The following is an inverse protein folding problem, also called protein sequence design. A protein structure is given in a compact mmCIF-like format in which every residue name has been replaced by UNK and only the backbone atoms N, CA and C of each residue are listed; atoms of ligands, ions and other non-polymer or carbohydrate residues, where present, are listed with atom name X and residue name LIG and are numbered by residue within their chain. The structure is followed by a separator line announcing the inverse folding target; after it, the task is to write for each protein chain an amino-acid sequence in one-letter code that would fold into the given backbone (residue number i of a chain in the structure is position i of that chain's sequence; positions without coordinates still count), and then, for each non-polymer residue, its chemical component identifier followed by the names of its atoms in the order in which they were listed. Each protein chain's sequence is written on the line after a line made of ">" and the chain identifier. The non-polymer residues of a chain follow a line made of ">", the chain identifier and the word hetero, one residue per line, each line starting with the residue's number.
data_IF_877810985830
#
_entry.id   IF_877810985830
#
_cell.length_a   1.000
_cell.length_b   1.000
_cell.length_c   1.000
_cell.angle_alpha   90.00
_cell.angle_beta   90.00
_cell.angle_gamma   90.00
#
_symmetry.space_group_name_H-M   'P 1'
#
loop_
_entity.id
_entity.type
_entity.pdbx_description
1 polymer ?
#
# COMPACT_ATOMS: atom_id res chain seq x y z
N UNK A 1 28.40 3.05 13.88
CA UNK A 1 27.17 3.00 13.99
C UNK A 1 25.75 1.97 13.62
N UNK A 2 24.95 2.05 14.19
CA UNK A 2 24.05 0.86 13.89
C UNK A 2 22.84 1.17 12.61
N UNK A 3 22.59 0.84 12.15
CA UNK A 3 21.16 0.81 10.88
C UNK A 3 20.25 1.40 11.97
N UNK A 4 20.22 1.00 13.03
CA UNK A 4 18.59 2.01 14.19
C UNK A 4 19.14 2.77 14.05
N UNK A 5 20.35 3.31 14.61
CA UNK A 5 20.43 4.69 14.64
C UNK A 5 19.89 6.00 13.86
N UNK A 6 20.56 4.92 12.78
CA UNK A 6 20.51 6.08 11.77
C UNK A 6 18.59 6.44 11.85
N UNK A 7 17.87 4.86 11.43
CA UNK A 7 16.66 4.69 11.39
C UNK A 7 15.93 5.37 12.29
N UNK A 8 16.49 5.65 13.54
CA UNK A 8 15.88 6.64 14.58
C UNK A 8 16.03 7.84 14.27
N UNK A 9 16.95 8.89 13.73
CA UNK A 9 17.53 9.65 13.11
C UNK A 9 16.40 10.39 11.77
N UNK A 10 16.55 9.50 10.90
CA UNK A 10 15.39 9.46 9.87
C UNK A 10 14.03 9.35 10.33
N UNK A 11 13.51 8.74 11.30
CA UNK A 11 12.36 8.91 11.94
C UNK A 11 12.24 10.38 12.31
N UNK A 12 12.72 10.74 12.94
CA UNK A 12 13.11 11.92 13.86
C UNK A 12 12.96 13.38 12.79
N UNK A 13 13.48 13.09 11.58
CA UNK A 13 13.69 14.50 10.81
C UNK A 13 12.31 14.46 10.20
N UNK A 14 11.58 13.28 9.74
CA UNK A 14 10.40 13.04 8.96
C UNK A 14 9.11 13.41 9.63
N UNK A 15 9.34 13.14 10.88
CA UNK A 15 8.03 13.16 11.58
C UNK A 15 8.13 14.81 12.38
N UNK A 16 9.23 15.56 12.36
CA UNK A 16 9.53 16.75 12.80
C UNK A 16 8.84 17.57 11.53
N UNK A 17 8.43 17.21 10.61
CA UNK A 17 8.30 17.67 9.34
C UNK A 17 6.97 17.76 9.22
N UNK A 18 5.99 18.46 9.78
CA UNK A 18 4.72 18.52 9.86
C UNK A 18 4.42 18.22 8.23
N UNK A 19 4.41 19.32 7.26
CA UNK A 19 4.56 19.26 5.90
C UNK A 19 4.69 18.43 5.40
N UNK A 20 5.87 17.38 5.33
CA UNK A 20 6.25 16.25 4.64
C UNK A 20 4.89 15.17 5.40
N UNK A 21 4.76 14.90 7.06
CA UNK A 21 3.40 14.20 7.33
C UNK A 21 2.44 14.41 6.47
N UNK A 22 2.08 15.77 6.55
CA UNK A 22 0.83 15.96 6.37
C UNK A 22 1.17 15.57 4.56
N UNK A 23 1.59 16.13 3.88
CA UNK A 23 1.27 15.54 2.25
C UNK A 23 1.84 14.13 2.04
N UNK A 24 2.26 13.35 2.95
CA UNK A 24 2.48 12.00 2.81
C UNK A 24 1.32 11.33 2.48
N UNK A 25 -0.04 11.44 3.53
CA UNK A 25 -1.30 11.29 3.62
C UNK A 25 -2.02 11.82 2.33
N UNK A 26 -1.91 12.99 1.75
CA UNK A 26 -2.81 13.54 0.94
C UNK A 26 -3.68 12.78 -0.12
N UNK A 27 -2.26 11.97 -0.51
CA UNK A 27 -3.45 10.80 -1.51
C UNK A 27 -4.55 10.04 -1.30
N UNK A 28 -4.12 9.83 -0.11
CA UNK A 28 -5.21 8.69 0.94
C UNK A 28 -6.57 9.60 0.99
N UNK A 29 -6.28 10.80 1.67
CA UNK A 29 -7.17 11.81 2.03
C UNK A 29 -8.31 12.19 0.91
N UNK A 30 -7.34 12.45 -0.43
CA UNK A 30 -8.23 13.33 -1.41
C UNK A 30 -8.85 11.90 -1.78
N UNK A 31 -8.36 10.43 -1.90
CA UNK A 31 -8.73 9.41 -2.26
C UNK A 31 -10.15 9.21 -1.78
N UNK A 32 -10.58 9.08 0.15
CA UNK A 32 -11.27 9.04 0.88
C UNK A 32 -12.39 10.08 0.74
N UNK A 33 -11.74 11.07 0.16
CA UNK A 33 -13.10 12.92 -0.08
C UNK A 33 -13.44 12.24 -1.11
N UNK A 34 -12.98 12.20 -2.41
CA UNK A 34 -13.24 11.70 -3.89
C UNK A 34 -14.54 10.46 -3.60
N UNK A 35 -14.03 8.95 -2.82
CA UNK A 35 -15.33 8.09 -2.40
C UNK A 35 -16.17 8.56 -1.75
N UNK A 36 -16.01 9.64 -1.17
CA UNK A 36 -17.28 10.12 0.22
C UNK A 36 -18.22 10.82 -0.72
N UNK A 37 -17.87 11.80 -1.94
CA UNK A 37 -18.59 12.87 -2.61
C UNK A 37 -19.02 12.19 -4.33
N UNK A 38 -18.27 11.30 -4.08
CA UNK A 38 -18.77 11.02 -5.97
C UNK A 38 -19.08 9.42 -6.31
N UNK A 39 -17.13 9.03 -6.11
CA UNK A 39 -17.56 7.44 -6.49
C UNK A 39 -18.47 6.16 -5.65
N UNK A 40 -18.19 6.81 -5.04
CA UNK A 40 -18.69 6.05 -3.93
C UNK A 40 -20.08 5.39 -3.83
N UNK A 41 -21.39 6.59 -4.52
CA UNK A 41 -22.62 6.49 -5.26
C UNK A 41 -22.50 5.76 -6.46
N UNK A 42 -21.80 6.34 -7.44
CA UNK A 42 -21.43 5.37 -8.61
C UNK A 42 -21.32 3.84 -8.26
N UNK A 43 -20.43 3.63 -7.46
CA UNK A 43 -19.72 2.23 -7.39
C UNK A 43 -21.14 1.22 -6.56
N UNK A 44 -22.14 1.84 -5.15
CA UNK A 44 -23.34 1.61 -5.03
C UNK A 44 -24.16 1.58 -5.88
N UNK A 45 -24.43 2.05 -6.83
CA UNK A 45 -25.53 2.12 -8.07
C UNK A 45 -25.20 0.81 -8.75
N UNK A 46 -24.00 0.84 -8.97
CA UNK A 46 -23.46 -0.51 -10.56
C UNK A 46 -23.66 -1.47 -9.09
N UNK A 47 -23.32 -1.65 -7.79
CA UNK A 47 -23.34 -2.87 -6.93
C UNK A 47 -24.66 -3.56 -6.79
N UNK A 48 -25.20 -2.31 -6.59
CA UNK A 48 -27.15 -2.76 -6.64
C UNK A 48 -27.80 -2.89 -7.87
N UNK A 49 -27.65 -2.37 -9.02
CA UNK A 49 -28.04 -3.19 -10.11
C UNK A 49 -27.73 -4.79 -10.52
N UNK A 50 -26.79 -5.10 -9.69
CA UNK A 50 -26.23 -6.72 -9.72
C UNK A 50 -26.74 -7.05 -8.69
N UNK A 51 -26.95 -6.85 -7.64
CA UNK A 51 -27.85 -7.67 -6.60
C UNK A 51 -28.42 -6.81 -6.03
N UNK A 52 -29.88 -7.21 -6.82
CA UNK A 52 -31.45 -6.28 -6.21
C UNK A 52 -31.74 -6.66 -5.08
N UNK A 53 -31.63 -7.83 -4.53
CA UNK A 53 -31.94 -7.66 -3.44
C UNK A 53 -31.56 -7.37 -2.12
N UNK A 54 -30.52 -7.13 -2.25
CA UNK A 54 -29.51 -6.72 -1.24
C UNK A 54 -30.06 -5.24 -0.57
N UNK A 55 -29.36 -4.77 0.41
CA UNK A 55 -29.86 -3.48 1.20
C UNK A 55 -28.97 -2.28 0.33
N UNK A 56 -29.41 -1.58 0.83
CA UNK A 56 -28.78 -0.01 0.03
C UNK A 56 -27.28 -0.31 1.15
N UNK A 57 -27.27 -0.34 2.46
CA UNK A 57 -26.05 -0.71 3.81
C UNK A 57 -25.65 -1.44 3.67
N UNK A 58 -25.92 -2.43 3.41
CA UNK A 58 -24.52 -4.22 2.70
C UNK A 58 -24.23 -3.89 1.67
N UNK A 59 -24.61 -3.08 0.52
CA UNK A 59 -23.70 -2.52 -0.56
C UNK A 59 -23.16 -1.98 -0.50
N UNK A 60 -23.02 -1.09 0.78
CA UNK A 60 -22.33 0.46 0.72
C UNK A 60 -21.12 -0.43 1.96
N UNK A 61 -21.75 -1.10 2.50
CA UNK A 61 -20.83 -1.41 3.46
C UNK A 61 -19.62 -2.23 2.85
N UNK A 62 -19.78 -2.95 1.83
CA UNK A 62 -18.96 -3.60 0.77
C UNK A 62 -18.08 -2.65 0.22
N UNK A 63 -18.61 -2.14 -0.43
CA UNK A 63 -17.70 -0.83 -1.57
C UNK A 63 -16.88 -0.19 -0.16
N UNK A 64 -17.33 0.65 0.56
CA UNK A 64 -16.54 1.21 1.70
C UNK A 64 -15.36 0.62 1.96
N UNK A 65 -15.39 -0.45 2.32
CA UNK A 65 -14.57 -1.94 2.54
C UNK A 65 -13.60 -2.30 1.90
N UNK A 66 -13.72 -2.67 0.33
CA UNK A 66 -13.15 -2.38 -0.49
C UNK A 66 -12.47 -1.04 -1.22
N UNK A 67 -12.84 0.04 -0.82
CA UNK A 67 -12.51 1.17 -1.42
C UNK A 67 -11.11 1.29 0.37
N UNK A 68 -11.33 0.96 1.38
CA UNK A 68 -10.69 1.43 2.46
C UNK A 68 -9.12 0.56 2.39
N UNK A 69 -9.30 -0.84 1.81
CA UNK A 69 -8.63 -1.97 1.49
C UNK A 69 -7.51 -1.13 0.71
N UNK A 70 -7.99 -0.77 -0.68
CA UNK A 70 -7.45 -0.46 -1.89
C UNK A 70 -6.09 0.95 -0.78
N UNK A 71 -6.93 1.63 -0.32
CA UNK A 71 -6.36 3.22 0.14
C UNK A 71 -5.46 2.58 1.09
N UNK A 72 -5.55 1.87 1.68
CA UNK A 72 -4.62 1.21 2.83
C UNK A 72 -3.26 0.93 1.78
N UNK A 73 -3.44 0.21 0.70
CA UNK A 73 -2.62 -0.47 0.35
C UNK A 73 -1.06 0.90 -0.55
N UNK A 74 -2.03 1.72 -0.80
CA UNK A 74 -1.40 2.78 -1.80
C UNK A 74 -0.80 3.68 -0.69
N UNK A 75 -1.25 3.61 0.51
CA UNK A 75 -0.95 4.30 1.79
C UNK A 75 0.56 3.96 1.93
N UNK A 76 0.67 2.30 2.09
CA UNK A 76 1.92 1.61 2.39
C UNK A 76 3.06 2.01 1.75
N UNK A 77 2.51 1.88 0.37
CA UNK A 77 3.98 2.36 -0.48
C UNK A 77 4.32 3.88 -0.61
N UNK A 78 3.45 4.96 -1.04
CA UNK A 78 3.46 6.66 -0.80
C UNK A 78 3.53 7.03 0.55
N UNK A 79 3.52 6.65 1.78
CA UNK A 79 3.91 7.23 2.88
C UNK A 79 5.85 6.66 3.03
N UNK A 80 5.82 5.18 2.82
CA UNK A 80 6.97 4.78 2.40
C UNK A 80 8.35 5.30 1.75
N UNK A 81 7.49 5.47 0.55
CA UNK A 81 8.29 6.49 -0.33
C UNK A 81 8.75 7.65 0.37
N UNK A 82 7.94 8.27 0.57
CA UNK A 82 7.84 9.69 1.12
C UNK A 82 8.96 9.75 2.51
N UNK A 83 9.13 8.95 2.99
CA UNK A 83 10.23 8.90 4.06
C UNK A 83 11.22 8.70 3.54
N UNK A 84 11.31 8.18 2.54
CA UNK A 84 12.64 8.19 1.67
C UNK A 84 13.00 9.82 1.22
N UNK A 85 12.43 10.65 1.39
CA UNK A 85 13.05 12.19 0.82
C UNK A 85 14.02 12.55 1.55
N UNK A 86 14.34 12.10 2.98
CA UNK A 86 15.39 12.39 4.01
C UNK A 86 16.89 11.63 3.21
N UNK A 87 16.50 10.75 2.81
CA UNK A 87 17.58 9.72 1.60
C UNK A 87 18.47 11.21 0.62
N UNK A 88 17.16 11.43 -0.22
CA UNK A 88 17.38 12.73 -1.74
C UNK A 88 18.07 13.46 -1.11
N UNK A 89 17.84 14.12 0.19
CA UNK A 89 18.04 15.31 0.96
C UNK A 89 19.72 15.19 1.48
N UNK A 90 19.50 13.85 2.10
CA UNK A 90 21.16 13.62 2.85
C UNK A 90 22.13 13.76 1.43
N UNK A 91 21.83 12.89 0.47
CA UNK A 91 22.40 12.25 -0.65
C UNK A 91 22.14 13.88 -1.96
N UNK A 92 21.70 14.86 -1.94
CA UNK A 92 21.90 16.28 -2.97
C UNK A 92 22.86 17.00 -1.41
N UNK A 93 22.17 17.15 -0.48
CA UNK A 93 23.46 18.23 0.08
C UNK A 93 24.32 17.90 0.42
N UNK A 94 25.24 16.55 0.14
CA UNK A 94 26.51 16.32 0.45
C UNK A 94 26.23 15.25 1.60
N UNK A 95 25.85 15.27 3.05
CA UNK A 95 25.82 14.88 3.91
C UNK A 95 26.00 13.40 3.79
N UNK A 96 26.04 12.44 2.34
CA UNK A 96 26.64 11.17 2.34
C UNK A 96 28.48 10.89 2.58
N UNK A 97 28.77 12.05 2.63
CA UNK A 97 30.76 12.48 2.50
C UNK A 97 31.01 12.55 3.95
N UNK A 98 29.94 12.73 5.02
CA UNK A 98 30.12 12.98 6.17
C UNK A 98 29.81 11.46 6.68
N UNK A 99 28.97 10.64 6.21
CA UNK A 99 28.97 8.89 6.48
C UNK A 99 29.87 8.72 5.76
N UNK A 100 30.94 8.37 4.95
CA UNK A 100 32.22 7.88 4.49
C UNK A 100 33.27 8.39 4.89
N UNK A 101 33.46 9.33 5.72
CA UNK A 101 34.86 9.41 6.42
C UNK A 101 34.20 8.78 8.12
N UNK A 102 33.21 8.10 8.32
CA UNK A 102 32.85 7.30 9.41
C UNK A 102 33.33 6.18 9.02
N UNK A 103 33.20 4.95 9.99
CA UNK A 103 33.40 3.40 10.24
C UNK A 103 32.10 3.11 9.60
N UNK A 104 30.98 3.39 8.73
CA UNK A 104 30.26 2.86 8.89
C UNK A 104 29.71 1.87 7.56
N UNK A 105 29.59 0.45 7.48
CA UNK A 105 29.37 -0.31 6.61
C UNK A 105 28.08 0.54 5.28
N UNK A 106 28.17 0.60 4.38
CA UNK A 106 27.40 0.69 3.73
C UNK A 106 26.18 0.34 3.44
N UNK A 107 25.97 -0.98 3.57
CA UNK A 107 25.02 -1.89 3.44
C UNK A 107 23.99 -0.91 4.83
N UNK A 108 24.86 -0.93 6.06
CA UNK A 108 23.76 -0.40 7.19
C UNK A 108 23.10 1.31 7.31
N UNK A 109 23.64 1.88 5.84
CA UNK A 109 23.14 3.04 5.43
C UNK A 109 22.20 2.76 5.15
N UNK A 110 22.25 2.40 3.57
CA UNK A 110 20.25 1.62 2.99
C UNK A 110 19.81 1.40 3.89
N UNK A 111 20.35 0.13 4.63
CA UNK A 111 19.14 -0.53 5.39
C UNK A 111 18.67 0.32 6.59
N UNK A 112 19.15 1.42 7.10
CA UNK A 112 18.72 2.48 8.04
C UNK A 112 17.28 3.29 7.28
N UNK A 113 17.43 3.75 6.51
CA UNK A 113 16.62 4.72 5.62
C UNK A 113 15.99 3.46 5.34
N UNK A 114 15.96 2.13 4.91
CA UNK A 114 14.85 1.82 4.56
C UNK A 114 13.59 1.30 5.78
N UNK A 115 14.82 0.71 6.81
CA UNK A 115 13.90 0.57 8.18
C UNK A 115 13.21 1.59 8.76
N UNK A 116 13.65 3.38 8.07
CA UNK A 116 12.84 4.18 8.75
C UNK A 116 11.30 4.15 7.67
N UNK A 117 11.44 4.00 6.53
CA UNK A 117 10.45 3.97 5.64
C UNK A 117 9.15 2.78 6.03
N UNK A 118 10.04 1.77 6.38
CA UNK A 118 9.14 0.67 6.90
C UNK A 118 8.51 1.23 7.99
N UNK A 119 8.88 1.66 9.53
CA UNK A 119 8.22 2.05 10.33
C UNK A 119 6.92 3.45 9.81
N UNK A 120 7.34 4.54 9.25
CA UNK A 120 6.73 5.28 8.26
C UNK A 120 5.53 5.00 8.04
N UNK A 121 5.54 3.63 6.60
CA UNK A 121 4.64 2.85 6.08
C UNK A 121 3.70 2.54 6.92
N UNK A 122 4.26 1.51 7.94
CA UNK A 122 2.81 1.02 9.53
C UNK A 122 2.35 2.28 10.24
N UNK A 123 2.95 3.33 10.16
CA UNK A 123 1.97 4.18 11.14
C UNK A 123 1.25 4.90 10.77
N UNK A 124 1.60 5.41 9.36
CA UNK A 124 1.24 6.30 8.23
C UNK A 124 -0.65 5.00 7.72
N UNK A 125 0.36 4.16 7.91
CA UNK A 125 -1.37 2.58 7.84
C UNK A 125 -1.91 3.01 8.83
N UNK A 126 -1.37 2.61 9.82
CA UNK A 126 -2.59 2.44 11.03
C UNK A 126 -3.36 3.86 11.35
N UNK A 127 -2.89 4.78 11.29
CA UNK A 127 -3.25 6.24 11.21
C UNK A 127 -4.56 6.03 9.63
N UNK A 128 -4.79 5.68 8.76
CA UNK A 128 -5.52 6.04 7.76
C UNK A 128 -6.26 4.53 7.63
N UNK A 129 -6.40 3.40 8.44
CA UNK A 129 -7.04 2.15 8.90
C UNK A 129 -8.17 2.86 9.85
N UNK A 130 -7.33 3.44 10.85
CA UNK A 130 -8.29 3.87 11.98
C UNK A 130 -9.28 5.45 11.98
N UNK A 131 -8.96 6.22 10.53
CA UNK A 131 -9.95 7.28 9.76
C UNK A 131 -10.72 6.24 8.95
N UNK A 132 -10.37 5.07 8.22
CA UNK A 132 -11.25 4.16 8.14
C UNK A 132 -12.78 3.62 8.87
N UNK A 133 -11.63 2.71 9.67
CA UNK A 133 -12.98 2.51 10.76
C UNK A 133 -13.72 3.53 11.16
N UNK A 134 -13.52 5.13 11.66
CA UNK A 134 -14.20 5.89 12.20
C UNK A 134 -15.24 5.93 11.39
N UNK A 135 -14.80 6.48 9.97
CA UNK A 135 -16.05 6.96 9.22
C UNK A 135 -16.61 5.86 8.96
N UNK A 136 -16.66 4.67 9.02
CA UNK A 136 -17.98 3.45 8.62
C UNK A 136 -18.44 3.15 9.92
N UNK A 137 -17.78 3.62 10.85
CA UNK A 137 -18.71 3.56 12.45
C UNK A 137 -19.44 4.88 12.44
N UNK A 138 -19.22 6.02 11.71
CA UNK A 138 -20.35 7.33 11.93
C UNK A 138 -21.16 7.10 10.52
N UNK A 139 -21.09 6.30 9.79
CA UNK A 139 -21.99 5.93 8.86
C UNK A 139 -23.03 4.27 9.26
N UNK A 140 -23.25 3.88 10.42
CA UNK A 140 -24.14 2.76 10.88
C UNK A 140 -23.27 1.80 10.33
N UNK A 141 -22.43 1.76 9.86
CA UNK A 141 -22.14 0.29 9.04
C UNK A 141 -21.21 -0.63 9.90
N UNK A 142 -21.10 -1.93 9.29
CA UNK A 142 -20.83 -2.93 10.20
C UNK A 142 -19.00 -2.54 9.93
N UNK A 143 -18.38 -2.29 11.07
CA UNK A 143 -17.05 -1.72 10.88
C UNK A 143 -16.42 -3.49 11.72
N UNK A 144 -15.11 -3.49 10.99
CA UNK A 144 -14.19 -4.41 10.68
C UNK A 144 -14.50 -5.05 12.25
N UNK A 145 -14.40 -6.50 13.03
CA UNK A 145 -13.95 -6.93 14.02
C UNK A 145 -12.99 -6.78 14.65
N UNK A 146 -12.80 -7.13 15.93
CA UNK A 146 -11.14 -6.87 16.36
C UNK A 146 -10.38 -7.77 15.68
N UNK A 147 -11.04 -9.25 15.41
CA UNK A 147 -10.10 -9.99 14.73
C UNK A 147 -9.70 -9.63 13.30
N UNK A 148 -10.81 -8.90 12.70
CA UNK A 148 -10.30 -8.99 11.03
C UNK A 148 -9.62 -7.41 10.93
N UNK A 149 -9.70 -6.50 11.94
CA UNK A 149 -8.88 -5.28 12.54
C UNK A 149 -7.06 -6.03 12.55
N UNK A 150 -7.29 -6.92 13.57
CA UNK A 150 -5.96 -7.36 13.40
C UNK A 150 -5.67 -8.51 12.90
N UNK A 151 -6.48 -8.91 11.90
CA UNK A 151 -5.77 -9.66 10.35
C UNK A 151 -5.66 -8.93 9.50
N UNK A 152 -5.99 -7.94 9.54
CA UNK A 152 -5.57 -6.36 8.65
C UNK A 152 -4.80 -5.78 8.44
N UNK A 153 -4.24 -5.16 9.77
CA UNK A 153 -3.56 -4.78 10.25
C UNK A 153 -2.53 -5.75 10.80
N UNK A 154 -2.83 -6.96 11.06
CA UNK A 154 -2.20 -7.84 11.71
C UNK A 154 -1.29 -8.28 10.89
N UNK A 155 -0.55 -8.07 11.50
CA UNK A 155 0.93 -8.95 12.04
C UNK A 155 1.66 -9.55 10.52
N UNK A 156 0.71 -9.65 9.57
CA UNK A 156 1.64 -10.08 7.98
C UNK A 156 1.47 -9.91 7.29
N UNK A 157 0.50 -9.15 6.90
CA UNK A 157 0.19 -8.34 5.53
C UNK A 157 0.28 -6.97 5.04
N UNK A 158 0.28 -6.61 6.26
CA UNK A 158 0.97 -4.79 6.35
C UNK A 158 2.07 -4.54 6.92
N UNK A 159 2.93 -5.44 7.50
CA UNK A 159 4.27 -5.90 7.88
C UNK A 159 5.15 -6.24 6.60
N UNK A 160 4.56 -7.02 5.60
CA UNK A 160 4.82 -7.50 4.56
C UNK A 160 5.05 -6.71 3.41
N UNK A 161 3.45 -6.59 2.83
CA UNK A 161 3.76 -5.25 2.22
C UNK A 161 4.48 -3.78 2.61
N UNK A 162 5.01 -3.31 3.34
CA UNK A 162 5.83 -2.06 3.77
C UNK A 162 7.19 -2.66 3.72
N UNK A 163 7.50 -3.69 4.32
CA UNK A 163 9.08 -4.12 4.09
C UNK A 163 8.97 -4.36 2.47
N UNK A 164 8.50 -5.04 1.75
CA UNK A 164 8.53 -5.10 0.52
C UNK A 164 8.64 -3.80 -0.07
N UNK A 165 7.65 -3.07 0.18
CA UNK A 165 7.87 -1.77 -0.72
C UNK A 165 8.58 -0.70 -0.33
N UNK A 166 9.02 -0.59 1.12
CA UNK A 166 10.13 -0.06 1.55
C UNK A 166 11.55 -0.54 0.75
N UNK A 167 11.22 -1.63 0.38
CA UNK A 167 12.68 -2.06 -0.38
C UNK A 167 12.71 -1.72 -2.04
N UNK A 168 11.43 -2.17 -2.27
CA UNK A 168 11.40 -1.49 -3.69
C UNK A 168 11.61 -0.16 -3.51
N UNK A 169 10.82 0.73 -2.97
CA UNK A 169 11.39 2.27 -3.15
C UNK A 169 12.69 2.72 -2.50
N UNK A 170 13.47 2.19 -1.61
CA UNK A 170 14.60 1.99 -1.27
C UNK A 170 15.77 1.97 -2.53
N UNK A 171 15.51 0.73 -3.42
CA UNK A 171 16.03 0.62 -4.83
C UNK A 171 15.50 1.82 -5.67
N UNK A 172 14.60 2.05 -5.82
CA UNK A 172 13.94 3.30 -7.20
C UNK A 172 15.11 4.51 -6.46
N UNK A 173 14.99 4.62 -5.26
CA UNK A 173 15.73 6.19 -5.08
C UNK A 173 17.17 6.28 -4.85
N UNK A 174 18.13 5.08 -5.35
CA UNK A 174 19.41 4.91 -5.81
C UNK A 174 19.24 5.63 -6.98
N UNK A 175 18.44 5.44 -7.52
CA UNK A 175 18.43 6.23 -9.45
C UNK A 175 18.18 7.64 -9.43
N UNK A 176 17.57 8.22 -7.88
CA UNK A 176 17.26 9.71 -8.07
C UNK A 176 18.46 10.43 -7.45
N UNK A 177 19.09 11.55 -7.90
CA UNK A 177 19.57 12.44 -7.65
C UNK A 177 19.53 13.73 -7.45
N UNK A 178 17.91 14.48 -7.14
CA UNK A 178 17.99 15.71 -6.84
C UNK A 178 16.27 15.53 -6.42
N UNK A 179 16.00 16.44 -5.26
CA UNK A 179 14.69 16.83 -4.83
C UNK A 179 13.35 16.62 -5.90
N UNK A 180 13.90 17.57 -6.91
CA UNK A 180 12.86 17.66 -8.01
C UNK A 180 12.57 16.52 -9.02
N UNK A 181 13.41 15.76 -9.33
CA UNK A 181 13.26 14.62 -9.64
C UNK A 181 12.97 13.19 -9.00
N UNK A 182 12.68 13.36 -7.29
CA UNK A 182 12.08 13.06 -6.47
C UNK A 182 10.96 13.17 -6.65
N UNK A 183 10.38 14.61 -6.35
CA UNK A 183 8.79 15.07 -6.44
C UNK A 183 8.04 14.62 -7.50
N UNK A 184 8.98 15.00 -8.61
CA UNK A 184 8.21 13.75 -10.08
C UNK A 184 8.02 12.32 -10.12
N UNK A 185 8.87 11.77 -9.31
CA UNK A 185 8.33 10.37 -9.53
C UNK A 185 7.45 10.25 -8.59
N UNK A 186 7.88 10.56 -7.48
CA UNK A 186 6.60 10.29 -6.29
C UNK A 186 4.81 10.63 -6.86
N UNK A 187 4.83 11.70 -7.71
CA UNK A 187 3.89 11.89 -8.15
C UNK A 187 3.02 11.19 -9.06
N UNK A 188 4.12 10.78 -9.52
CA UNK A 188 4.02 9.58 -10.85
C UNK A 188 3.75 8.01 -10.14
N UNK A 189 4.36 7.87 -9.31
CA UNK A 189 4.15 6.19 -8.67
C UNK A 189 3.01 6.51 -7.69
N UNK A 190 2.48 7.74 -7.02
CA UNK A 190 1.22 8.19 -6.21
C UNK A 190 -0.11 7.89 -7.36
N UNK A 191 0.30 8.28 -8.35
CA UNK A 191 -0.96 8.14 -9.03
C UNK A 191 -1.38 7.23 -10.50
N UNK A 192 -0.34 6.60 -10.78
CA UNK A 192 -0.05 4.93 -11.02
C UNK A 192 -0.39 4.11 -10.34
N UNK A 193 -0.15 3.53 -9.05
CA UNK A 193 -0.07 2.88 -8.29
C UNK A 193 -1.70 2.78 -8.02
N UNK A 194 -2.51 3.50 -7.80
CA UNK A 194 -3.80 3.22 -7.26
C UNK A 194 -4.47 2.51 -8.96
N UNK A 195 -4.25 2.46 -9.72
CA UNK A 195 -4.56 1.90 -10.94
C UNK A 195 -4.09 0.30 -11.28
N UNK A 196 -2.71 0.50 -10.75
CA UNK A 196 -1.62 -1.13 -10.69
C UNK A 196 -2.45 -1.92 -9.67
N UNK A 197 -3.19 -0.93 -8.52
CA UNK A 197 -3.77 -2.00 -7.34
C UNK A 197 -4.77 -2.21 -7.62
N UNK A 198 -5.48 -1.73 -8.66
CA UNK A 198 -6.72 -1.29 -9.06
C UNK A 198 -8.33 -1.36 -7.81
N UNK A 199 -7.54 0.12 -7.13
CA UNK A 199 -8.21 0.80 -6.08
C UNK A 199 -8.85 1.82 -6.46
N UNK A 200 -8.61 2.00 -7.54
CA UNK A 200 -9.90 3.07 -8.47
C UNK A 200 -10.82 2.58 -8.84
N UNK A 201 -10.76 1.28 -10.00
CA UNK A 201 -11.60 0.79 -10.52
C UNK A 201 -11.75 -0.85 -10.30
N UNK A 202 -12.57 -1.79 -10.27
CA UNK A 202 -12.80 -2.97 -9.90
C UNK A 202 -11.94 -3.57 -11.40
N UNK A 203 -11.31 -5.02 -10.77
CA UNK A 203 -10.60 -5.64 -11.81
C UNK A 203 -11.56 -6.50 -13.18
N UNK A 204 -12.87 -6.72 -12.58
CA UNK A 204 -13.52 -7.05 -13.47
C UNK A 204 -14.38 -6.18 -14.63
N UNK A 205 -14.01 -4.50 -14.60
CA UNK A 205 -14.39 -3.87 -15.55
C UNK A 205 -13.40 -3.50 -16.51
N UNK A 206 -11.78 -4.32 -16.39
CA UNK A 206 -10.81 -4.12 -17.32
C UNK A 206 -10.65 -5.38 -18.43
N UNK A 207 -9.82 -5.15 -19.20
CA UNK A 207 -9.75 -6.32 -20.46
C UNK A 207 -8.77 -7.43 -19.53
N UNK A 208 -9.07 -8.74 -20.22
CA UNK A 208 -8.22 -9.41 -19.28
C UNK A 208 -6.61 -9.30 -19.52
N UNK A 209 -6.33 -8.98 -20.55
CA UNK A 209 -4.72 -9.10 -20.97
C UNK A 209 -4.10 -7.64 -19.80
N UNK A 210 -4.95 -6.58 -19.43
CA UNK A 210 -4.52 -5.66 -18.52
C UNK A 210 -4.37 -6.25 -17.29
N UNK A 211 -5.68 -6.67 -17.02
CA UNK A 211 -5.79 -7.55 -15.50
C UNK A 211 -4.37 -8.49 -15.42
N UNK A 212 -4.33 -9.55 -16.00
CA UNK A 212 -3.10 -10.43 -15.90
C UNK A 212 -1.87 -9.75 -15.59
N UNK A 213 -1.76 -8.63 -16.54
CA UNK A 213 -0.54 -7.69 -16.68
C UNK A 213 -0.37 -7.17 -14.65
N UNK A 214 -1.30 -6.95 -14.23
CA UNK A 214 -2.14 -6.02 -13.17
C UNK A 214 -1.32 -7.00 -11.88
N UNK A 215 -2.29 -8.02 -12.12
CA UNK A 215 -1.98 -9.21 -10.99
C UNK A 215 -1.05 -9.58 -11.10
N UNK A 216 -0.16 -9.76 -12.22
CA UNK A 216 1.43 -10.27 -12.23
C UNK A 216 2.54 -9.71 -10.97
N UNK A 217 1.66 -8.09 -10.58
CA UNK A 217 2.85 -7.58 -10.30
C UNK A 217 2.38 -7.45 -8.44
N UNK A 218 3.50 -7.12 -7.69
CA UNK A 218 3.31 -6.92 -6.12
C UNK A 218 2.47 -6.11 -5.77
N UNK A 219 1.84 -5.22 -6.86
CA UNK A 219 0.41 -4.35 -6.20
C UNK A 219 -0.36 -4.51 -5.81
N UNK A 220 -0.84 -5.89 -6.77
CA UNK A 220 -2.02 -6.36 -6.90
C UNK A 220 -2.46 -7.19 -5.71
N UNK A 221 -1.44 -7.94 -6.07
CA UNK A 221 -1.07 -9.41 -4.87
C UNK A 221 -1.33 -8.16 -3.47
N UNK A 222 -0.56 -7.66 -3.05
CA UNK A 222 -0.53 -6.92 -1.55
C UNK A 222 -2.08 -6.39 -1.48
N UNK A 223 -2.49 -5.81 -2.41
CA UNK A 223 -4.50 -5.17 -2.33
C UNK A 223 -5.10 -6.34 -2.33
N UNK A 224 -4.97 -7.67 -3.12
CA UNK A 224 -5.87 -8.46 -2.59
C UNK A 224 -6.17 -8.93 -1.16
N UNK A 225 -4.52 -9.55 -0.49
CA UNK A 225 -4.35 -9.55 0.74
C UNK A 225 -4.84 -8.89 1.93
N UNK A 226 -4.98 -7.24 1.47
CA UNK A 226 -5.52 -6.58 2.51
C UNK A 226 -7.28 -6.97 1.82
N UNK A 227 -7.63 -6.47 0.77
CA UNK A 227 -9.15 -6.60 1.04
C UNK A 227 -10.06 -8.04 1.14
N UNK A 228 -8.83 -9.19 1.38
CA UNK A 228 -10.01 -10.30 1.75
C UNK A 228 -10.08 -10.21 3.24
N UNK A 229 -9.51 -9.43 4.01
CA UNK A 229 -9.84 -9.65 5.66
C UNK A 229 -10.92 -8.09 5.53
N UNK A 230 -10.57 -7.09 4.76
CA UNK A 230 -11.00 -5.88 5.07
C UNK A 230 -13.18 -5.90 4.48
N UNK A 231 -13.08 -6.83 3.17
CA UNK A 231 -14.53 -6.98 2.30
C UNK A 231 -15.54 -8.27 3.11
N UNK A 232 -14.43 -9.20 4.05
CA UNK A 232 -15.14 -10.96 3.79
C UNK A 232 -16.12 -11.00 4.86
N UNK A 233 -16.46 -10.04 5.57
CA UNK A 233 -18.01 -9.91 6.48
C UNK A 233 -19.08 -9.15 5.30
N UNK A 234 -18.80 -8.58 4.70
CA UNK A 234 -19.22 -7.43 4.08
C UNK A 234 -19.87 -8.48 2.55
N UNK A 235 -19.24 -9.03 1.87
CA UNK A 235 -19.44 -10.02 1.20
C UNK A 235 -20.04 -11.19 1.22
N UNK A 236 -20.00 -11.59 2.47
CA UNK A 236 -21.11 -12.82 3.22
C UNK A 236 -22.60 -12.23 3.05
N UNK A 237 -22.14 -10.85 3.78
CA UNK A 237 -23.65 -10.51 4.13
C UNK A 237 -24.28 -9.96 2.43
N UNK A 238 -24.06 -9.28 1.44
CA UNK A 238 -23.97 -8.97 0.04
C UNK A 238 -24.92 -9.98 -0.37
N UNK A 239 -23.89 -11.46 -0.69
CA UNK A 239 -24.52 -12.11 -0.87
C UNK A 239 -25.41 -13.34 -0.44
N UNK A 240 -25.53 -13.11 0.65
CA UNK A 240 -26.47 -14.00 1.56
C UNK A 240 -25.84 -15.24 2.02
N UNK A 241 -24.24 -15.69 1.99
CA UNK A 241 -23.42 -16.32 2.10
C UNK A 241 -23.48 -17.37 0.61
N UNK A 242 -24.02 -17.19 -0.20
CA UNK A 242 -24.09 -17.81 -2.12
C UNK A 242 -22.92 -17.96 -2.47
N UNK A 243 -21.88 -19.04 -2.29
CA UNK A 243 -20.18 -19.43 -2.54
C UNK A 243 -20.22 -19.00 -3.69
N UNK A 244 -21.05 -19.50 -5.14
CA UNK A 244 -20.67 -19.04 -6.39
C UNK A 244 -21.27 -17.14 -6.37
N UNK A 245 -21.64 -16.70 -5.71
CA UNK A 245 -21.91 -15.37 -5.69
C UNK A 245 -20.49 -14.77 -5.38
N UNK A 246 -20.47 -15.39 -4.17
CA UNK A 246 -19.03 -15.00 -3.08
C UNK A 246 -17.93 -15.22 -4.37
N UNK A 247 -17.57 -15.91 -5.31
CA UNK A 247 -16.46 -16.04 -5.44
C UNK A 247 -16.76 -15.19 -7.26
N UNK A 248 -17.67 -15.24 -7.82
CA UNK A 248 -18.00 -14.01 -8.57
C UNK A 248 -17.65 -12.43 -8.33
N UNK A 249 -17.97 -11.92 -7.05
CA UNK A 249 -17.51 -10.86 -6.18
C UNK A 249 -16.67 -10.50 -6.52
N UNK A 250 -16.01 -11.55 -5.46
CA UNK A 250 -14.30 -11.58 -5.16
C UNK A 250 -13.26 -11.89 -6.36
N UNK A 251 -13.78 -12.47 -7.63
CA UNK A 251 -12.89 -12.22 -9.03
C UNK A 251 -13.11 -11.03 -9.88
N UNK A 252 -14.50 -10.30 -9.79
CA UNK A 252 -14.64 -9.07 -9.88
C UNK A 252 -14.12 -8.21 -9.29
N UNK A 253 -13.81 -7.83 -8.66
CA UNK A 253 -13.58 -6.81 -7.11
C UNK A 253 -11.96 -7.30 -6.80
N UNK A 254 -11.14 -8.11 -7.10
CA UNK A 254 -9.91 -8.75 -7.15
C UNK A 254 -9.66 -8.90 -5.51
N UNK A 255 -10.26 -9.89 -5.26
CA UNK A 255 -9.83 -10.45 -3.69
C UNK A 255 -9.55 -11.49 -4.21
N UNK A 256 -10.17 -12.31 -5.39
CA UNK A 256 -9.29 -13.18 -5.68
C UNK A 256 -8.74 -12.56 -6.68
N UNK A 257 -7.42 -13.45 -6.89
CA UNK A 257 -6.82 -13.04 -8.60
C UNK A 257 -5.98 -14.12 -9.12
N UNK A 258 -6.03 -14.35 -10.45
CA UNK A 258 -4.98 -15.02 -11.32
C UNK A 258 -4.71 -14.43 -11.91
N UNK A 259 -3.31 -15.37 -12.83
CA UNK A 259 -2.50 -14.59 -13.28
C UNK A 259 -2.51 -16.10 -14.79
N UNK A 260 -2.96 -15.54 -15.71
CA UNK A 260 -3.51 -16.68 -17.01
C UNK A 260 -4.47 -17.51 -16.04
N UNK A 261 -3.47 -18.57 -16.16
CA UNK A 261 -4.80 -20.14 -16.04
C UNK A 261 -4.39 -20.62 -14.70
N UNK A 262 -3.64 -19.73 -13.65
CA UNK A 262 -3.64 -19.99 -12.15
C UNK A 262 -3.88 -18.85 -11.11
N UNK A 263 -4.41 -19.56 -10.51
CA UNK A 263 -4.66 -18.81 -9.07
C UNK A 263 -3.95 -18.59 -8.13
N UNK A 264 -3.81 -17.13 -7.71
CA UNK A 264 -3.09 -16.83 -7.56
C UNK A 264 -3.71 -17.12 -5.53
N UNK A 265 -2.88 -17.73 -4.67
CA UNK A 265 -3.14 -18.41 -3.19
C UNK A 265 -2.81 -17.15 -2.33
N UNK A 266 -2.80 -17.00 -1.44
CA UNK A 266 -2.42 -15.98 -0.44
C UNK A 266 -0.90 -16.31 -0.25
N UNK A 267 -0.93 -17.54 0.38
CA UNK A 267 0.41 -18.21 0.54
C UNK A 267 1.41 -17.94 -0.95
N UNK A 268 0.71 -17.74 -1.73
CA UNK A 268 2.12 -17.41 -3.20
C UNK A 268 2.13 -15.72 -3.04
N UNK A 269 0.75 -14.94 -2.67
CA UNK A 269 1.24 -13.64 -2.91
C UNK A 269 2.16 -13.29 -1.64
N UNK A 270 2.09 -14.08 -0.56
CA UNK A 270 2.78 -13.56 0.68
C UNK A 270 4.54 -14.07 -0.05
N UNK A 271 4.33 -15.16 -0.68
CA UNK A 271 5.90 -15.60 -1.01
C UNK A 271 6.32 -14.69 -1.82
N UNK A 272 5.28 -13.77 -3.27
CA UNK A 272 6.23 -12.88 -4.46
C UNK A 272 6.40 -11.84 -3.36
N UNK A 273 5.40 -10.87 -2.58
CA UNK A 273 5.89 -10.37 -1.44
C UNK A 273 7.46 -10.25 -0.76
N UNK A 274 8.04 -11.12 0.21
CA UNK A 274 8.92 -11.71 0.64
C UNK A 274 10.30 -11.23 -0.29
N UNK A 275 9.89 -12.17 -1.95
CA UNK A 275 10.75 -12.43 -3.03
C UNK A 275 11.38 -11.15 -3.24
N UNK A 276 10.34 -9.90 -3.61
CA UNK A 276 10.53 -8.72 -3.75
C UNK A 276 11.00 -8.19 -2.68
N UNK A 277 11.00 -8.23 -1.67
CA UNK A 277 11.25 -7.78 -0.38
C UNK A 277 13.21 -8.07 -0.09
N UNK A 278 13.09 -8.87 -0.40
CA UNK A 278 14.58 -9.73 -0.41
C UNK A 278 15.63 -9.45 -1.43
N UNK A 279 14.97 -8.87 -2.88
CA UNK A 279 15.86 -8.82 -3.91
C UNK A 279 15.94 -7.36 -4.24
N UNK A 280 15.11 -6.77 -3.58
CA UNK A 280 15.11 -5.16 -3.63
C UNK A 280 15.97 -4.69 -2.76
N UNK A 281 15.98 -5.49 -1.87
CA UNK A 281 16.77 -5.04 -0.48
C UNK A 281 18.37 -5.23 -1.43
N UNK A 282 18.87 -6.81 -1.50
CA UNK A 282 20.33 -6.76 -1.68
C UNK A 282 20.34 -5.89 -2.86
N UNK A 283 19.76 -5.67 -3.86
CA UNK A 283 19.87 -4.80 -5.16
C UNK A 283 20.37 -3.33 -5.06
N UNK A 284 19.50 -2.57 -3.64
CA UNK A 284 19.96 -1.23 -2.79
C UNK A 284 20.75 -1.49 -2.38
N UNK A 285 21.33 -2.34 -1.75
CA UNK A 285 22.61 -2.56 -1.08
C UNK A 285 23.77 -2.19 -1.49
N UNK A 286 23.61 -3.49 -3.07
CA UNK A 286 24.67 -3.94 -3.89
C UNK A 286 25.04 -2.30 -4.81
N UNK A 287 23.99 -1.35 -5.32
CA UNK A 287 23.93 -0.19 -6.37
C UNK A 287 24.35 0.64 -5.23
N UNK A 288 24.15 0.93 -3.81
CA UNK A 288 24.41 2.12 -3.16
C UNK A 288 26.07 1.67 -2.86
N UNK A 289 26.56 0.50 -3.09
CA UNK A 289 27.95 0.41 -2.76
C UNK A 289 28.88 0.55 -3.90
N UNK A 290 28.39 0.63 -5.04
CA UNK A 290 29.19 0.85 -6.12
C UNK A 290 28.64 2.72 -6.21
N UNK A 291 27.78 2.99 -5.64
CA UNK A 291 28.08 4.23 -6.44
C UNK A 291 28.20 5.53 -5.44
N UNK A 292 29.17 5.12 -3.98
CA UNK A 292 29.57 5.65 -3.51
C UNK A 292 31.42 4.89 -3.23
N UNK A 293 31.69 4.83 -4.89
CA UNK A 293 33.04 4.19 -4.79
C UNK A 293 33.25 5.54 -5.68
#
# INVERSE_FOLDING_TARGET
>A
MSALILARRNLRIFFRDRTAVFFSLLSALILIGLYALVLGSLQVDNLQSRFPTATNAEVQAFVDAWVFAGITMITILTTGLAALSVFIEDSSSGRFKDFLVSPIRRASLIFGYMTSSFIVSIVMTVVVVSISQGYTAIRGNATMTATELLLALGYVVVVVAAAAFSALSGFIVTFVRSNSAFAAMSTIVGTVIGFLAGAYIPAGTLPASVVNVMNAMPFAQAAMLLRQPFTAHSAEALTDGKSEAVSALNDFYGIAISVGDFDVSSAGAFTALAIVCIVFALLSSFRLSRRIR
#
